data_IF_888235223300
#
_entry.id   IF_888235223300
#
_cell.length_a   1.000
_cell.length_b   1.000
_cell.length_c   1.000
_cell.angle_alpha   90.00
_cell.angle_beta   90.00
_cell.angle_gamma   90.00
#
_symmetry.space_group_name_H-M   'P 1'
#
loop_
_entity.id
_entity.type
_entity.pdbx_description
1 polymer ?
#
# COMPACT_ATOMS: atom_id res chain seq x y z
N UNK A 1 -34.46 -24.34 -44.74
CA UNK A 1 -33.65 -25.13 -43.91
C UNK A 1 -33.02 -23.66 -43.15
N UNK A 2 -33.74 -21.90 -43.22
CA UNK A 2 -32.88 -21.07 -43.18
C UNK A 2 -33.73 -20.43 -41.98
N UNK A 3 -34.74 -20.86 -41.00
CA UNK A 3 -35.58 -19.86 -40.52
C UNK A 3 -35.03 -20.41 -38.77
N UNK A 4 -34.53 -21.31 -38.46
CA UNK A 4 -34.20 -21.45 -37.18
C UNK A 4 -32.74 -20.82 -36.62
N UNK A 5 -31.89 -19.48 -37.32
CA UNK A 5 -30.47 -19.71 -37.20
C UNK A 5 -30.85 -17.93 -36.35
N UNK A 6 -32.01 -17.42 -36.60
CA UNK A 6 -32.16 -15.65 -36.53
C UNK A 6 -32.64 -15.61 -34.95
N UNK A 7 -33.90 -16.65 -34.77
CA UNK A 7 -34.42 -16.86 -33.48
C UNK A 7 -33.21 -17.20 -32.11
N UNK A 8 -32.70 -18.18 -32.34
CA UNK A 8 -31.43 -18.78 -31.45
C UNK A 8 -30.05 -17.82 -31.33
N UNK A 9 -29.85 -16.70 -31.95
CA UNK A 9 -28.66 -15.73 -31.94
C UNK A 9 -28.54 -15.02 -30.24
N UNK A 10 -29.72 -14.36 -29.87
CA UNK A 10 -29.94 -13.48 -29.51
C UNK A 10 -29.44 -14.18 -28.02
N UNK A 11 -29.89 -15.20 -27.84
CA UNK A 11 -29.94 -16.42 -26.13
C UNK A 11 -28.35 -16.82 -26.06
N UNK A 12 -27.70 -17.34 -26.98
CA UNK A 12 -26.38 -17.68 -27.03
C UNK A 12 -25.48 -16.56 -26.76
N UNK A 13 -25.87 -15.64 -27.49
CA UNK A 13 -24.96 -14.21 -27.24
C UNK A 13 -24.81 -13.91 -25.62
N UNK A 14 -26.29 -13.70 -25.33
CA UNK A 14 -26.36 -13.30 -24.31
C UNK A 14 -25.81 -14.56 -22.64
N UNK A 15 -25.53 -15.64 -22.78
CA UNK A 15 -25.04 -16.70 -21.91
C UNK A 15 -23.77 -16.57 -22.09
N UNK A 16 -22.99 -16.62 -22.75
CA UNK A 16 -21.51 -15.83 -23.54
C UNK A 16 -21.06 -14.74 -22.97
N UNK A 17 -22.22 -13.84 -22.94
CA UNK A 17 -21.78 -12.33 -22.36
C UNK A 17 -21.86 -12.67 -20.77
N UNK A 18 -22.13 -13.07 -20.01
CA UNK A 18 -22.49 -13.44 -19.05
C UNK A 18 -22.17 -14.08 -18.41
N UNK A 19 -20.99 -15.30 -18.76
CA UNK A 19 -20.17 -15.75 -18.32
C UNK A 19 -18.85 -14.83 -18.37
N UNK A 20 -18.79 -14.41 -19.45
CA UNK A 20 -17.69 -13.05 -19.68
C UNK A 20 -17.68 -12.17 -18.28
N UNK A 21 -18.75 -11.40 -18.34
CA UNK A 21 -19.24 -10.47 -16.96
C UNK A 21 -19.08 -11.21 -15.84
N UNK A 22 -19.12 -12.53 -15.46
CA UNK A 22 -18.94 -13.35 -14.40
C UNK A 22 -17.77 -13.53 -14.18
N UNK A 23 -16.80 -13.89 -15.09
CA UNK A 23 -15.41 -14.15 -15.00
C UNK A 23 -14.41 -12.75 -14.90
N UNK A 24 -14.89 -11.45 -15.37
CA UNK A 24 -14.75 -10.07 -15.25
C UNK A 24 -14.65 -10.01 -13.98
N UNK A 25 -15.95 -9.92 -13.66
CA UNK A 25 -16.11 -9.81 -11.61
C UNK A 25 -15.39 -10.33 -11.13
N UNK A 26 -15.20 -11.50 -11.22
CA UNK A 26 -14.23 -12.89 -10.68
C UNK A 26 -13.04 -12.32 -10.49
N UNK A 27 -12.27 -11.70 -11.40
CA UNK A 27 -11.17 -11.47 -11.55
C UNK A 27 -11.01 -10.41 -10.71
N UNK A 28 -11.61 -9.19 -11.13
CA UNK A 28 -11.76 -7.44 -10.45
C UNK A 28 -11.99 -7.82 -8.60
N UNK A 29 -12.27 -8.33 -8.15
CA UNK A 29 -12.82 -9.50 -6.64
C UNK A 29 -11.49 -9.73 -6.41
N UNK A 30 -10.71 -10.69 -7.18
CA UNK A 30 -9.33 -11.12 -6.97
C UNK A 30 -8.37 -9.96 -6.84
N UNK A 31 -8.33 -9.28 -8.13
CA UNK A 31 -7.73 -8.01 -7.84
C UNK A 31 -7.92 -7.30 -6.75
N UNK A 32 -9.16 -6.96 -6.08
CA UNK A 32 -9.59 -5.90 -5.13
C UNK A 32 -8.81 -6.44 -3.37
N UNK A 33 -9.10 -8.35 -3.51
CA UNK A 33 -8.50 -8.64 -2.32
C UNK A 33 -7.18 -8.35 -2.30
N UNK A 34 -6.42 -8.87 -3.37
CA UNK A 34 -4.85 -8.81 -3.35
C UNK A 34 -4.20 -7.39 -3.43
N UNK A 35 -5.41 -6.61 -3.72
CA UNK A 35 -4.67 -5.21 -3.87
C UNK A 35 -4.47 -5.05 -2.35
N UNK A 36 -5.88 -5.48 -1.28
CA UNK A 36 -5.99 -5.11 0.23
C UNK A 36 -4.80 -5.85 0.72
N UNK A 37 -4.64 -6.97 0.31
CA UNK A 37 -3.78 -7.89 1.25
C UNK A 37 -2.21 -7.38 1.15
N UNK A 38 -1.91 -7.35 -0.48
CA UNK A 38 -0.63 -6.50 -0.36
C UNK A 38 -0.29 -5.83 0.23
N UNK A 39 -1.34 -4.68 -0.52
CA UNK A 39 -1.00 -3.37 0.39
C UNK A 39 -1.52 -3.13 2.17
N UNK A 40 -1.58 -4.33 2.44
CA UNK A 40 -2.44 -4.11 4.15
C UNK A 40 -0.84 -3.44 4.85
N UNK A 41 0.03 -3.77 4.84
CA UNK A 41 1.14 -3.04 5.42
C UNK A 41 1.44 -1.65 5.17
N UNK A 42 1.12 -1.08 3.79
CA UNK A 42 1.15 -0.11 3.12
C UNK A 42 -0.17 1.11 4.05
N UNK A 43 -1.16 0.43 4.47
CA UNK A 43 -2.13 1.10 4.99
C UNK A 43 -1.67 1.60 6.09
N UNK A 44 -1.21 1.18 6.62
CA UNK A 44 -0.30 0.66 8.37
C UNK A 44 0.18 1.85 8.50
N UNK A 45 0.87 1.79 7.29
CA UNK A 45 2.75 3.10 7.07
C UNK A 45 1.92 4.38 6.70
N UNK A 46 0.93 4.50 6.37
CA UNK A 46 -0.22 5.90 5.36
C UNK A 46 -0.83 6.16 6.72
N UNK A 47 -1.42 5.07 7.44
CA UNK A 47 -1.57 5.91 8.83
C UNK A 47 -0.65 6.81 9.79
N UNK A 48 0.31 5.60 9.83
CA UNK A 48 1.64 6.64 10.96
C UNK A 48 2.05 7.46 10.08
N UNK A 49 1.87 8.05 8.66
CA UNK A 49 2.03 9.36 8.39
C UNK A 49 1.38 10.61 8.40
N UNK A 50 -0.12 9.98 8.32
CA UNK A 50 -1.15 10.71 8.37
C UNK A 50 -1.58 11.33 10.00
N UNK A 51 -1.64 10.39 10.74
CA UNK A 51 -1.89 10.86 12.61
C UNK A 51 -0.61 11.79 12.73
N UNK A 52 -0.02 12.25 11.95
CA UNK A 52 0.99 13.50 12.13
C UNK A 52 0.57 14.98 12.23
N UNK A 53 -0.54 14.70 11.40
CA UNK A 53 -1.58 16.29 10.93
C UNK A 53 -2.00 15.99 11.94
N UNK A 54 -2.54 17.37 12.34
CA UNK A 54 -3.78 17.59 13.10
C UNK A 54 -5.36 16.98 12.56
N UNK A 55 -6.52 16.81 13.18
CA UNK A 55 -7.42 16.47 12.51
C UNK A 55 -8.32 16.90 11.26
N UNK A 56 -8.60 18.40 11.55
CA UNK A 56 -8.79 18.50 9.93
C UNK A 56 -8.42 18.78 8.72
N UNK A 57 -6.91 18.20 8.91
CA UNK A 57 -5.76 17.95 7.79
C UNK A 57 -5.13 16.44 7.49
N UNK A 58 -5.76 15.80 8.36
CA UNK A 58 -5.61 14.27 8.07
C UNK A 58 -6.63 13.95 6.66
N UNK A 59 -7.97 14.39 7.58
CA UNK A 59 -8.87 14.20 5.97
C UNK A 59 -8.59 14.51 4.96
N UNK A 60 -7.63 15.70 4.83
CA UNK A 60 -7.44 15.98 3.33
C UNK A 60 -6.19 15.36 3.19
N UNK A 61 -5.58 15.12 3.35
CA UNK A 61 -4.52 14.71 3.05
C UNK A 61 -4.61 13.09 2.82
N UNK A 62 -5.67 12.35 3.21
CA UNK A 62 -5.95 11.00 2.49
C UNK A 62 -7.00 11.29 1.34
N UNK A 63 -7.89 12.38 0.98
CA UNK A 63 -8.46 12.43 -0.15
C UNK A 63 -7.25 13.41 -1.14
N UNK A 64 -6.16 14.23 -0.90
CA UNK A 64 -5.66 14.46 -1.96
C UNK A 64 -4.53 13.16 -2.24
N UNK A 65 -4.85 12.30 -1.07
CA UNK A 65 -3.77 11.25 -1.47
C UNK A 65 -4.27 9.76 -2.21
N UNK A 66 -5.96 9.67 -2.26
CA UNK A 66 -6.56 9.00 -3.55
C UNK A 66 -6.37 9.62 -5.16
N UNK A 67 -6.18 11.02 -5.22
CA UNK A 67 -6.09 11.52 -6.61
C UNK A 67 -5.12 11.14 -6.93
N UNK A 68 -3.82 11.44 -5.74
CA UNK A 68 -2.24 11.31 -6.36
C UNK A 68 -1.88 9.94 -6.40
N UNK A 69 -2.35 9.19 -5.53
CA UNK A 69 -2.76 7.32 -6.08
C UNK A 69 -3.29 6.48 -7.79
N UNK A 70 -4.60 7.78 -7.76
CA UNK A 70 -4.67 7.37 -9.01
C UNK A 70 -3.78 7.36 -10.14
N UNK A 71 -3.25 8.24 -9.99
CA UNK A 71 -2.60 9.19 -11.08
C UNK A 71 -1.09 8.20 -11.25
N UNK A 72 -1.05 8.36 -10.23
CA UNK A 72 0.79 7.79 -9.58
C UNK A 72 0.34 6.09 -10.40
N UNK A 73 -0.46 5.41 -9.68
CA UNK A 73 -0.61 4.24 -10.26
C UNK A 73 -1.39 3.32 -11.39
N UNK A 74 -2.23 4.61 -12.25
CA UNK A 74 -2.24 4.58 -13.48
C UNK A 74 -0.77 4.05 -13.89
N UNK A 75 -0.30 5.33 -13.85
CA UNK A 75 0.94 5.68 -14.94
C UNK A 75 1.98 4.43 -14.44
N UNK A 76 1.86 3.88 -13.08
CA UNK A 76 2.63 3.08 -12.91
C UNK A 76 2.43 1.62 -13.71
N UNK A 77 0.64 1.40 -14.28
CA UNK A 77 -0.12 0.43 -14.19
C UNK A 77 0.48 0.44 -15.88
N UNK A 78 0.61 1.63 -16.38
CA UNK A 78 0.87 1.68 -18.10
C UNK A 78 1.82 1.71 -18.52
N UNK A 79 2.87 1.72 -17.55
CA UNK A 79 4.68 2.04 -17.67
C UNK A 79 5.14 0.56 -16.77
N UNK A 80 4.16 -0.62 -16.35
CA UNK A 80 4.61 -1.49 -15.55
C UNK A 80 5.75 -2.61 -15.67
N UNK A 81 5.60 -2.90 -16.97
CA UNK A 81 6.67 -3.46 -17.89
C UNK A 81 8.27 -2.80 -18.33
N UNK A 82 8.04 -1.90 -18.60
CA UNK A 82 9.18 -0.49 -18.12
C UNK A 82 9.55 -0.44 -17.01
N UNK A 83 8.77 -0.10 -15.89
CA UNK A 83 9.28 0.59 -15.05
C UNK A 83 10.04 -0.51 -14.15
N UNK A 84 9.36 -2.09 -14.43
CA UNK A 84 10.02 -3.39 -13.29
C UNK A 84 11.60 -3.39 -14.50
N UNK A 85 11.57 -3.12 -15.28
CA UNK A 85 13.35 -3.38 -15.78
C UNK A 85 14.54 -2.34 -15.60
N UNK A 86 14.01 -1.56 -14.44
CA UNK A 86 14.88 -0.36 -14.12
C UNK A 86 14.97 -1.16 -12.58
N UNK A 87 16.47 -1.70 -12.20
CA UNK A 87 16.81 -1.83 -11.19
C UNK A 87 17.10 -0.95 -10.45
N UNK A 88 17.37 0.49 -10.43
CA UNK A 88 17.77 1.94 -9.98
C UNK A 88 16.33 2.11 -9.67
N UNK A 89 14.86 1.89 -10.16
CA UNK A 89 13.47 2.51 -9.26
C UNK A 89 13.64 1.65 -7.96
N UNK A 90 13.64 0.61 -8.17
CA UNK A 90 13.61 -0.45 -6.81
C UNK A 90 14.68 -0.37 -5.84
N UNK A 91 16.13 0.16 -5.93
CA UNK A 91 16.92 0.49 -5.32
C UNK A 91 16.71 1.88 -4.84
N UNK A 92 16.04 3.28 -5.89
CA UNK A 92 15.31 4.30 -5.10
C UNK A 92 14.08 4.02 -4.13
N UNK A 93 13.45 3.54 -4.30
CA UNK A 93 12.18 2.99 -3.34
C UNK A 93 12.80 2.21 -2.33
N UNK A 94 13.19 1.35 -2.16
CA UNK A 94 14.24 0.39 -1.16
C UNK A 94 15.11 1.94 -0.23
N UNK A 95 15.83 2.55 -0.50
CA UNK A 95 16.36 4.02 0.38
C UNK A 95 15.65 4.61 0.84
N UNK A 96 14.34 4.75 -0.14
CA UNK A 96 13.10 5.72 0.87
C UNK A 96 12.72 4.87 1.89
N UNK A 97 12.21 4.20 2.11
CA UNK A 97 11.26 3.01 2.73
C UNK A 97 12.20 2.40 4.02
N UNK A 98 13.77 2.62 3.88
CA UNK A 98 14.62 2.51 4.83
C UNK A 98 14.97 3.21 6.03
N UNK A 99 15.26 4.45 4.88
CA UNK A 99 15.60 6.01 5.30
C UNK A 99 14.25 6.39 6.02
N UNK A 100 12.79 5.75 5.87
CA UNK A 100 11.87 6.60 6.83
C UNK A 100 11.74 5.78 7.74
N UNK A 101 11.98 4.15 7.85
CA UNK A 101 12.04 3.19 9.09
C UNK A 101 13.52 3.65 10.13
N UNK A 102 14.33 3.77 9.55
CA UNK A 102 15.21 4.13 10.27
C UNK A 102 15.27 5.23 11.27
N UNK A 103 14.77 6.29 10.31
CA UNK A 103 14.59 7.89 10.97
C UNK A 103 13.48 7.64 11.92
N UNK A 104 12.71 6.80 12.08
CA UNK A 104 11.69 6.81 13.21
C UNK A 104 12.61 5.70 13.95
N UNK A 105 13.03 4.62 13.88
CA UNK A 105 13.67 3.96 15.86
C UNK A 105 15.00 4.76 15.99
N UNK A 106 15.85 5.30 15.45
CA UNK A 106 17.01 6.53 15.45
C UNK A 106 16.53 7.90 16.26
N UNK A 107 15.05 8.21 16.12
CA UNK A 107 14.27 9.47 16.90
C UNK A 107 13.52 9.57 17.98
N UNK A 108 14.19 8.24 18.73
CA UNK A 108 13.11 7.81 20.24
C UNK A 108 13.90 8.47 21.47
N UNK A 109 13.31 9.79 21.75
CA UNK A 109 12.89 9.99 22.63
C UNK A 109 12.65 11.52 23.13
N UNK A 110 13.47 12.14 23.02
CA UNK A 110 13.63 13.45 23.46
C UNK A 110 12.89 14.67 22.63
N UNK A 111 12.55 14.45 21.14
CA UNK A 111 12.21 15.55 20.62
C UNK A 111 11.04 15.32 19.65
N UNK A 112 10.27 14.05 19.75
CA UNK A 112 9.12 13.56 19.04
C UNK A 112 7.88 14.39 20.03
N UNK A 113 8.04 14.26 21.19
CA UNK A 113 7.51 14.96 21.95
C UNK A 113 7.05 16.54 22.07
N UNK A 114 8.61 17.44 22.07
CA UNK A 114 8.48 18.12 21.75
C UNK A 114 8.27 19.07 20.17
N UNK A 115 8.33 17.97 19.59
CA UNK A 115 8.01 18.74 18.00
C UNK A 115 6.02 18.06 17.72
N UNK A 116 5.92 17.29 18.90
CA UNK A 116 4.44 16.62 18.39
C UNK A 116 4.04 17.71 19.37
N UNK A 117 4.17 18.25 20.58
CA UNK A 117 3.70 19.07 21.05
C UNK A 117 3.61 20.37 20.42
N UNK A 118 4.90 21.29 20.29
CA UNK A 118 4.98 22.00 19.13
C UNK A 118 3.83 22.50 17.98
N UNK A 119 3.55 21.07 17.56
CA UNK A 119 2.62 20.58 16.43
C UNK A 119 1.19 20.80 17.15
N UNK A 120 0.89 20.47 18.12
CA UNK A 120 -0.45 20.46 19.29
C UNK A 120 -0.22 22.06 19.55
N UNK A 121 0.74 22.54 19.45
CA UNK A 121 0.50 24.33 20.32
C UNK A 121 -0.03 25.60 18.98
N UNK A 122 0.95 24.57 17.39
CA UNK A 122 0.55 25.68 16.26
C UNK A 122 -0.51 25.08 15.96
N UNK A 123 -1.48 25.98 15.76
CA UNK A 123 -2.61 24.97 15.00
C UNK A 123 -2.48 25.21 13.44
N UNK A 124 -1.19 26.01 12.83
CA UNK A 124 -0.78 26.13 11.74
C UNK A 124 -0.10 25.22 11.35
N UNK A 125 -0.55 24.06 10.18
CA UNK A 125 -0.09 23.08 9.44
C UNK A 125 0.82 24.18 8.24
N UNK A 126 2.31 24.79 8.10
CA UNK A 126 2.07 25.15 6.67
C UNK A 126 1.88 24.57 5.63
N UNK A 127 1.74 25.05 4.73
CA UNK A 127 1.48 24.46 3.31
C UNK A 127 2.28 23.43 2.62
N UNK A 128 3.59 24.21 2.82
CA UNK A 128 4.75 23.15 2.43
C UNK A 128 4.98 21.94 3.57
N UNK A 129 4.70 22.25 4.97
CA UNK A 129 4.39 20.96 5.58
C UNK A 129 3.60 19.61 5.19
N UNK A 130 2.61 20.04 4.70
CA UNK A 130 0.92 19.26 4.25
C UNK A 130 1.46 18.82 2.70
N UNK A 131 2.38 19.66 1.78
CA UNK A 131 2.38 19.07 1.00
C UNK A 131 3.65 17.88 1.05
N UNK A 132 4.33 18.20 1.62
CA UNK A 132 5.62 17.34 2.29
C UNK A 132 5.27 16.17 2.59
N UNK A 133 4.02 15.90 3.40
CA UNK A 133 3.81 14.81 3.60
C UNK A 133 3.02 13.85 2.81
N UNK A 134 1.65 14.73 2.32
CA UNK A 134 1.01 14.20 1.30
C UNK A 134 1.82 13.56 0.25
N UNK A 135 3.24 14.18 -0.84
CA UNK A 135 4.55 13.55 -1.42
C UNK A 135 5.03 12.24 -0.72
N UNK A 136 5.16 12.30 0.72
CA UNK A 136 5.91 10.62 1.29
C UNK A 136 5.22 9.68 1.50
N UNK A 137 3.21 10.16 2.00
CA UNK A 137 2.60 9.26 1.31
C UNK A 137 2.65 8.58 0.10
N UNK A 138 2.92 9.31 -0.80
CA UNK A 138 2.54 9.21 -2.71
C UNK A 138 3.84 8.20 -3.17
N UNK A 139 4.71 8.61 -2.26
CA UNK A 139 5.79 7.92 -2.18
C UNK A 139 6.03 6.84 -1.89
N UNK A 140 5.44 6.57 -0.88
CA UNK A 140 5.91 5.34 -0.14
C UNK A 140 4.92 4.50 -0.90
N UNK A 141 3.55 4.60 -1.46
CA UNK A 141 2.52 3.82 -2.22
C UNK A 141 2.84 3.76 -3.71
N UNK A 142 3.91 4.44 -4.01
CA UNK A 142 4.63 4.08 -5.22
C UNK A 142 5.65 2.90 -5.21
N UNK A 143 6.43 3.01 -3.80
CA UNK A 143 7.87 1.70 -3.60
C UNK A 143 7.01 1.13 -3.70
N UNK A 144 5.63 0.60 -2.79
CA UNK A 144 5.05 -0.98 -2.84
C UNK A 144 4.27 -1.07 -3.80
N UNK A 145 3.91 -0.21 -4.41
CA UNK A 145 3.52 -0.47 -6.07
C UNK A 145 4.05 -1.24 -6.88
N UNK A 146 5.12 -1.51 -7.22
CA UNK A 146 5.86 -2.40 -7.70
C UNK A 146 5.70 -3.63 -7.95
N UNK A 147 4.98 -4.60 -6.49
CA UNK A 147 4.99 -5.96 -6.07
C UNK A 147 3.49 -6.07 -6.56
N UNK A 148 2.36 -4.83 -6.23
CA UNK A 148 0.88 -5.45 -6.33
C UNK A 148 0.51 -4.72 -7.98
N UNK A 149 1.21 -4.16 -8.55
CA UNK A 149 1.36 -4.23 -9.90
C UNK A 149 1.55 -5.07 -10.75
N UNK A 150 2.43 -5.89 -10.84
CA UNK A 150 3.26 -6.97 -11.17
C UNK A 150 2.08 -8.47 -10.89
N UNK A 151 1.75 -8.69 -9.90
CA UNK A 151 0.53 -9.52 -9.68
C UNK A 151 -0.84 -9.18 -10.15
N UNK A 152 -1.12 -7.93 -10.10
CA UNK A 152 -2.30 -7.33 -10.90
C UNK A 152 -2.04 -7.64 -12.64
N UNK A 153 -1.13 -7.68 -13.19
CA UNK A 153 -0.98 -7.45 -14.57
C UNK A 153 -0.58 -9.19 -15.34
N UNK A 154 -0.31 -9.96 -13.85
CA UNK A 154 -0.29 -11.23 -14.24
C UNK A 154 -1.46 -12.21 -14.12
N UNK A 155 -2.58 -11.50 -13.37
CA UNK A 155 -3.50 -12.12 -13.44
C UNK A 155 -5.12 -11.34 -14.83
N UNK A 156 -4.68 -10.92 -15.24
CA UNK A 156 -5.21 -10.56 -16.76
C UNK A 156 -4.47 -9.54 -17.77
N UNK A 157 -4.54 -10.10 -18.85
CA UNK A 157 -4.19 -9.20 -19.88
C UNK A 157 -5.14 -8.32 -20.59
N UNK A 158 -6.24 -8.40 -20.10
CA UNK A 158 -7.14 -7.20 -20.26
C UNK A 158 -6.98 -6.01 -19.16
N UNK A 159 -6.24 -4.97 -19.98
CA UNK A 159 -6.45 -3.37 -18.70
C UNK A 159 -7.09 -3.10 -17.75
N UNK A 160 -8.80 -3.12 -18.86
CA UNK A 160 -9.46 -2.28 -18.38
C UNK A 160 -10.35 -3.04 -17.10
N UNK A 161 -9.86 -4.30 -17.13
CA UNK A 161 -10.33 -5.27 -15.85
C UNK A 161 -9.42 -5.51 -14.50
N UNK A 162 -8.24 -5.32 -15.14
CA UNK A 162 -6.99 -4.65 -14.39
C UNK A 162 -7.25 -2.77 -13.27
N UNK A 163 -7.25 -2.34 -14.54
CA UNK A 163 -7.66 -0.72 -13.97
C UNK A 163 -9.21 -1.16 -12.80
N UNK A 164 -9.89 -1.32 -13.39
CA UNK A 164 -11.69 -1.79 -12.48
C UNK A 164 -10.65 -2.19 -11.40
N UNK A 165 -10.43 -3.51 -10.99
CA UNK A 165 -9.83 -4.24 -9.71
C UNK A 165 -8.55 -3.27 -8.79
N UNK A 166 -7.60 -2.70 -9.23
CA UNK A 166 -6.69 -2.04 -9.04
C UNK A 166 -7.56 -0.47 -8.34
N UNK A 167 -7.83 -0.04 -9.30
CA UNK A 167 -8.47 1.46 -8.36
C UNK A 167 -9.96 1.12 -7.58
N UNK A 168 -10.31 -0.01 -7.50
CA UNK A 168 -11.35 -0.23 -6.81
C UNK A 168 -10.63 -0.18 -5.27
N UNK A 169 -9.62 -1.35 -5.37
CA UNK A 169 -8.82 -1.83 -4.44
C UNK A 169 -8.23 -0.46 -3.66
N UNK A 170 -7.81 0.63 -4.55
CA UNK A 170 -6.97 1.66 -3.82
C UNK A 170 -7.89 2.52 -3.17
N UNK A 171 -9.24 2.53 -3.75
CA UNK A 171 -10.41 2.73 -2.87
C UNK A 171 -10.57 2.59 -1.33
N UNK A 172 -11.08 1.24 -1.60
CA UNK A 172 -10.91 -0.10 -0.51
C UNK A 172 -9.62 0.39 0.59
N UNK A 173 -8.63 0.08 0.45
CA UNK A 173 -7.55 0.13 0.75
C UNK A 173 -7.14 2.13 1.59
N UNK A 174 -7.96 3.14 1.08
CA UNK A 174 -7.70 4.19 1.93
C UNK A 174 -8.87 4.32 2.79
N UNK A 175 -10.13 3.40 2.95
CA UNK A 175 -11.07 3.03 4.17
C UNK A 175 -10.14 2.65 5.10
N UNK A 176 -9.42 1.62 4.75
CA UNK A 176 -8.63 1.37 5.85
C UNK A 176 -7.61 1.43 6.26
N UNK A 177 -6.76 2.43 5.87
CA UNK A 177 -6.15 3.42 6.54
C UNK A 177 -6.72 4.11 7.47
N UNK A 178 -7.98 4.85 7.14
CA UNK A 178 -8.96 5.46 7.73
C UNK A 178 -9.08 4.80 9.28
N UNK A 179 -8.86 3.17 9.34
CA UNK A 179 -9.42 2.81 10.35
C UNK A 179 -8.51 2.77 11.30
N UNK A 180 -6.95 2.49 10.31
CA UNK A 180 -5.77 2.30 10.96
C UNK A 180 -5.72 3.58 11.97
N UNK A 181 -5.81 4.46 11.30
CA UNK A 181 -5.73 6.09 11.75
C UNK A 181 -6.04 6.03 13.53
N UNK A 182 -7.28 5.78 13.13
CA UNK A 182 -8.32 5.28 14.78
C UNK A 182 -7.45 4.28 15.79
N UNK A 183 -7.20 3.24 15.22
CA UNK A 183 -6.50 2.09 15.97
C UNK A 183 -4.81 1.99 16.00
N UNK A 184 -4.14 3.18 15.74
CA UNK A 184 -2.87 3.72 15.85
C UNK A 184 -3.56 4.73 17.26
N UNK A 185 -4.18 5.04 17.27
CA UNK A 185 -4.43 6.51 18.34
C UNK A 185 -4.77 5.63 19.27
N UNK A 186 -5.95 4.24 19.13
CA UNK A 186 -5.72 3.73 20.46
C UNK A 186 -4.66 2.68 21.22
N UNK A 187 -3.71 2.37 20.27
CA UNK A 187 -3.17 1.39 19.97
C UNK A 187 -1.73 2.03 19.98
N UNK A 188 -0.81 2.76 20.88
CA UNK A 188 0.16 3.12 19.66
C UNK A 188 1.18 2.49 19.71
N UNK A 189 1.22 1.03 20.19
CA UNK A 189 2.85 -0.04 19.65
C UNK A 189 2.50 -0.25 18.15
N UNK A 190 1.33 -0.13 17.84
CA UNK A 190 1.22 -0.61 16.06
C UNK A 190 1.90 0.31 15.16
N UNK A 191 2.24 1.68 16.29
CA UNK A 191 3.14 2.72 15.19
C UNK A 191 4.50 1.90 15.06
N UNK A 192 5.52 1.37 15.93
CA UNK A 192 6.06 0.54 16.05
C UNK A 192 6.22 -0.71 15.00
N UNK A 193 4.97 -1.82 14.85
CA UNK A 193 5.16 -2.91 14.22
C UNK A 193 5.23 -2.09 12.34
N UNK A 194 4.24 -1.22 12.31
CA UNK A 194 4.04 -0.44 10.93
C UNK A 194 5.44 -0.24 10.59
N UNK A 195 6.14 0.38 11.09
CA UNK A 195 8.01 1.10 10.61
C UNK A 195 8.83 0.19 10.94
N UNK A 196 8.63 -1.32 11.38
CA UNK A 196 9.20 -2.53 11.41
C UNK A 196 8.97 -3.28 10.16
N UNK A 197 7.97 -3.26 9.55
CA UNK A 197 7.32 -3.98 8.47
C UNK A 197 7.50 -3.27 7.05
N UNK A 198 7.52 -1.77 7.04
CA UNK A 198 8.05 -1.07 6.12
C UNK A 198 9.84 -1.07 6.17
N UNK A 199 10.54 -1.06 7.04
CA UNK A 199 12.01 -1.67 6.78
C UNK A 199 12.02 -3.12 6.53
N UNK A 200 11.45 -4.23 6.73
CA UNK A 200 11.43 -4.85 5.62
C UNK A 200 11.13 -5.48 4.51
N UNK A 201 10.10 -4.23 4.06
CA UNK A 201 9.79 -4.13 3.16
C UNK A 201 11.16 -3.57 1.91
N UNK A 202 11.36 -2.32 2.78
CA UNK A 202 12.38 -2.00 2.20
C UNK A 202 13.51 -2.35 2.30
N UNK A 203 13.73 -3.75 2.62
CA UNK A 203 15.07 -4.78 2.55
C UNK A 203 14.48 -5.73 1.30
N UNK A 204 13.51 -6.07 1.08
CA UNK A 204 12.69 -6.81 0.26
C UNK A 204 12.95 -6.38 -1.21
N UNK A 205 12.59 -5.00 -1.42
CA UNK A 205 12.80 -3.89 -2.28
C UNK A 205 14.37 -3.85 -2.87
N UNK A 206 15.01 -3.81 -2.01
CA UNK A 206 16.55 -3.53 -2.06
C UNK A 206 17.20 -4.95 -2.65
N UNK A 207 16.69 -6.05 -2.00
CA UNK A 207 16.85 -7.23 -2.53
C UNK A 207 16.51 -7.50 -4.53
N UNK A 208 15.55 -7.51 -4.07
CA UNK A 208 14.86 -7.21 -5.60
C UNK A 208 15.23 -6.36 -6.51
N UNK A 209 16.03 -5.02 -5.97
CA UNK A 209 16.74 -4.39 -7.15
C UNK A 209 18.16 -4.84 -7.29
N UNK A 210 18.86 -5.34 -6.29
CA UNK A 210 20.27 -5.95 -6.57
C UNK A 210 20.19 -7.75 -7.38
N UNK A 211 19.39 -8.24 -7.30
CA UNK A 211 18.83 -9.05 -8.06
C UNK A 211 19.25 -8.83 -9.24
N UNK A 212 18.56 -7.57 -10.21
CA UNK A 212 17.75 -7.25 -11.17
C UNK A 212 19.81 -6.96 -11.70
N UNK A 213 20.14 -6.06 -10.96
CA UNK A 213 21.72 -5.03 -11.28
C UNK A 213 23.02 -6.30 -11.50
N UNK A 214 22.82 -7.17 -10.24
CA UNK A 214 23.64 -8.55 -10.45
C UNK A 214 23.18 -9.38 -12.02
N UNK A 215 21.97 -9.25 -12.03
CA UNK A 215 21.78 -9.98 -13.59
C UNK A 215 22.05 -9.55 -14.82
N UNK A 216 21.55 -8.01 -14.79
CA UNK A 216 21.31 -6.64 -16.00
C UNK A 216 22.79 -5.95 -16.13
N UNK A 217 22.95 -6.10 -15.58
CA UNK A 217 24.13 -4.67 -15.45
C UNK A 217 25.56 -5.37 -15.43
N UNK A 218 25.50 -6.41 -13.90
CA UNK A 218 26.72 -7.08 -13.65
C UNK A 218 27.00 -8.03 -14.75
N UNK A 219 25.83 -8.78 -15.37
CA UNK A 219 26.19 -10.02 -16.37
C UNK A 219 26.39 -11.05 -15.24
N UNK A 220 26.34 -10.86 -13.84
CA UNK A 220 26.33 -12.20 -12.64
C UNK A 220 25.70 -13.16 -12.17
N UNK A 221 24.63 -13.80 -13.15
CA UNK A 221 23.58 -14.28 -12.48
C UNK A 221 24.05 -15.43 -10.70
N UNK A 222 24.98 -15.67 -10.71
CA UNK A 222 25.49 -15.79 -9.25
C UNK A 222 25.54 -15.51 -8.46
N UNK A 223 25.22 -14.16 -8.55
CA UNK A 223 25.55 -13.06 -7.32
C UNK A 223 23.64 -12.48 -7.09
N UNK A 224 23.11 -13.35 -7.81
CA UNK A 224 21.67 -13.25 -7.36
C UNK A 224 21.85 -13.89 -5.80
N UNK A 225 20.66 -13.41 -5.23
CA UNK A 225 20.67 -13.94 -3.60
C UNK A 225 19.60 -15.13 -3.04
N UNK A 226 19.15 -15.38 -4.77
CA UNK A 226 18.73 -16.56 -4.51
C UNK A 226 17.12 -17.20 -3.72
N UNK A 227 16.76 -15.48 -2.74
CA UNK A 227 15.48 -15.37 -1.94
C UNK A 227 14.34 -15.58 -2.49
N UNK A 228 13.53 -16.20 -2.42
CA UNK A 228 11.89 -16.31 -2.76
C UNK A 228 11.38 -15.81 -2.44
N UNK A 229 10.88 -14.80 -3.15
CA UNK A 229 10.22 -13.43 -3.01
C UNK A 229 8.71 -13.85 -1.97
N UNK A 230 8.05 -15.28 -2.25
CA UNK A 230 6.88 -15.31 -1.40
C UNK A 230 7.34 -16.02 -0.02
N UNK A 231 8.61 -16.75 0.02
CA UNK A 231 9.35 -16.83 1.35
C UNK A 231 9.53 -15.70 2.41
N UNK A 232 10.00 -13.97 1.48
CA UNK A 232 10.00 -12.88 2.13
C UNK A 232 8.76 -12.33 2.64
N UNK A 233 7.91 -12.59 1.83
CA UNK A 233 6.93 -12.08 2.22
C UNK A 233 5.86 -12.37 2.43
N UNK A 234 5.74 -14.12 3.05
CA UNK A 234 5.24 -14.71 4.50
C UNK A 234 5.70 -14.63 5.59
N UNK A 235 7.53 -14.37 5.93
CA UNK A 235 8.15 -13.57 6.51
C UNK A 235 7.62 -12.59 7.19
N UNK A 236 7.73 -11.69 5.86
CA UNK A 236 7.34 -10.08 6.56
C UNK A 236 5.69 -10.21 7.37
N UNK A 237 4.65 -10.99 6.35
CA UNK A 237 3.23 -11.14 6.88
C UNK A 237 3.31 -12.13 8.89
N UNK A 238 4.45 -12.93 9.02
CA UNK A 238 4.74 -13.87 10.31
C UNK A 238 5.16 -12.47 11.30
N UNK A 239 5.38 -11.55 10.52
CA UNK A 239 6.29 -10.54 11.59
C UNK A 239 5.19 -9.52 11.99
N UNK A 240 4.39 -9.12 10.32
CA UNK A 240 3.16 -7.74 10.96
C UNK A 240 2.14 -8.93 11.98
N UNK A 241 1.53 -10.29 11.85
CA UNK A 241 1.18 -11.13 12.51
C UNK A 241 1.37 -11.08 14.27
N UNK A 242 2.40 -11.41 14.55
CA UNK A 242 3.14 -11.41 15.81
C UNK A 242 3.61 -10.04 16.31
N UNK A 243 3.46 -8.93 15.70
CA UNK A 243 3.78 -7.65 16.00
C UNK A 243 2.43 -7.27 16.46
N UNK A 244 1.56 -7.51 15.14
CA UNK A 244 -0.07 -6.89 15.86
C UNK A 244 -0.34 -7.60 17.08
N UNK A 245 -0.61 -8.96 17.48
CA UNK A 245 -0.77 -9.83 18.73
C UNK A 245 0.04 -9.16 20.06
N UNK A 246 1.20 -8.75 19.54
CA UNK A 246 2.27 -7.98 21.21
C UNK A 246 1.47 -6.44 21.28
N UNK A 247 1.38 -5.80 20.04
CA UNK A 247 1.07 -4.39 19.64
C UNK A 247 -0.80 -4.62 20.82
N UNK A 248 -1.62 -5.50 20.67
CA UNK A 248 -3.24 -5.12 21.08
C UNK A 248 -2.93 -6.00 22.59
N UNK A 249 -1.76 -6.73 23.08
CA UNK A 249 -1.43 -6.73 24.37
C UNK A 249 -1.52 -5.70 25.55
N UNK A 250 -0.87 -4.49 25.02
CA UNK A 250 -1.19 -3.47 25.72
C UNK A 250 -2.85 -2.67 25.85
N UNK A 251 -2.36 -2.35 27.18
CA UNK A 251 -4.03 -1.39 27.43
C UNK A 251 -4.14 -0.43 26.58
N UNK A 252 -5.57 -0.62 26.21
CA UNK A 252 -5.99 1.29 25.25
C UNK A 252 -5.61 2.06 25.83
N UNK A 253 -5.40 3.43 25.11
CA UNK A 253 -5.47 4.92 25.94
C UNK A 253 -7.04 5.22 26.26
N UNK A 254 -7.23 5.97 27.54
CA UNK A 254 -7.92 5.99 28.47
C UNK A 254 -9.49 6.59 27.90
N UNK A 255 -9.40 6.84 26.51
CA UNK A 255 -10.17 7.62 25.90
C UNK A 255 -12.12 7.02 26.34
N UNK A 256 -11.69 6.02 26.46
CA UNK A 256 -12.79 4.94 26.62
C UNK A 256 -13.44 4.90 28.56
N UNK A 257 -13.28 5.77 29.04
CA UNK A 257 -13.58 6.02 30.99
C UNK A 257 -14.81 6.88 31.17
N UNK A 258 -15.00 8.01 29.85
CA UNK A 258 -15.77 8.77 29.74
C UNK A 258 -16.78 8.30 28.93
N UNK A 259 -18.03 7.34 29.42
CA UNK A 259 -19.21 7.34 28.54
C UNK A 259 -20.36 8.42 28.60
N UNK A 260 -20.89 8.37 27.85
CA UNK A 260 -21.65 9.97 27.33
C UNK A 260 -22.27 10.30 28.90
N UNK A 261 -21.33 11.63 29.54
CA UNK A 261 -22.23 11.85 30.77
C UNK A 261 -23.92 11.93 30.47
N UNK A 262 -24.93 11.57 31.35
CA UNK A 262 -26.10 10.99 31.27
C UNK A 262 -26.60 12.13 30.64
#
# INVERSE_FOLDING_TARGET
MAVGVLLFWPIRGCGVLMEQLGQALLVIGILIVLEAVLSADNAMVLGVMVRQLPPPWRQRALFYGIAGAYVLRGLALVFAVYLIQFWWIQALGAVYLLYIAIQHFRKRESKKEARLDALKTLQVVTPRQFWAIVAQIELADLAFAVDSVLVAVALSDNLWIIFAGVFIGILALRFVAVLFVGLLERYPRFERVAFAVVGLAGVKLAIGGWDKFAKEVLSRPEWVTGIDKAQFSLFILGVLLLGAIWALREKPKAADLEGPAV
#
